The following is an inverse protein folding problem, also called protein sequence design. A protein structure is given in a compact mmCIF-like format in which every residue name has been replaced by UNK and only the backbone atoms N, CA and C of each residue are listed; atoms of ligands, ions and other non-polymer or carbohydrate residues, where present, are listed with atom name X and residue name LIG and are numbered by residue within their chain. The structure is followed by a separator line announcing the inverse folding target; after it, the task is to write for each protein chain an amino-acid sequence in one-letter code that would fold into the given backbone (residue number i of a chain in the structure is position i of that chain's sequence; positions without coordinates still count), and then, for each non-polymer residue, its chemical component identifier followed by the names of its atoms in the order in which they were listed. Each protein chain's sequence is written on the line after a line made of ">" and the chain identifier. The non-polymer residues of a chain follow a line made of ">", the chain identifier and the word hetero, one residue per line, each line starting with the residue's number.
data_IF_307922341243
#
_entry.id   IF_307922341243
#
_cell.length_a   1.000
_cell.length_b   1.000
_cell.length_c   1.000
_cell.angle_alpha   90.00
_cell.angle_beta   90.00
_cell.angle_gamma   90.00
#
_symmetry.space_group_name_H-M   'P 1'
#
loop_
_entity.id
_entity.type
_entity.pdbx_description
1 polymer ?
#
# COMPACT_ATOMS: atom_id res chain seq x y z
N UNK A 1 -0.32 25.27 23.46
CA UNK A 1 0.55 24.02 24.24
C UNK A 1 1.56 23.30 23.29
N UNK A 2 2.81 23.69 23.75
CA UNK A 2 3.91 23.10 22.50
C UNK A 2 3.82 21.45 22.59
N UNK A 3 3.17 20.70 21.68
CA UNK A 3 3.13 19.28 21.61
C UNK A 3 4.56 18.90 21.33
N UNK A 4 4.97 18.06 22.37
CA UNK A 4 6.73 17.45 22.25
C UNK A 4 6.52 16.97 20.82
N UNK A 5 7.78 16.99 20.24
CA UNK A 5 8.47 16.05 19.41
C UNK A 5 8.55 14.93 20.26
N UNK A 6 8.21 13.81 20.50
CA UNK A 6 8.41 12.54 20.24
C UNK A 6 10.23 11.92 19.68
N UNK A 7 10.90 12.10 20.04
CA UNK A 7 12.59 11.72 19.74
C UNK A 7 12.29 10.37 19.11
N UNK A 8 12.47 10.26 17.53
CA UNK A 8 13.26 9.34 17.09
C UNK A 8 12.90 8.13 16.67
N UNK A 9 11.66 7.52 16.28
CA UNK A 9 11.11 6.32 16.61
C UNK A 9 10.42 6.60 15.03
N UNK A 10 10.23 5.20 14.33
CA UNK A 10 9.25 5.15 13.20
C UNK A 10 7.77 5.23 13.66
N UNK A 11 7.02 5.82 13.30
CA UNK A 11 5.72 5.81 14.13
C UNK A 11 5.05 5.72 12.85
N UNK A 12 4.94 5.23 11.60
CA UNK A 12 4.03 4.23 10.61
C UNK A 12 4.88 3.40 9.85
N UNK A 13 3.94 2.18 9.33
CA UNK A 13 4.34 1.92 8.18
C UNK A 13 3.15 2.36 6.97
N UNK A 14 4.45 2.63 5.68
CA UNK A 14 3.49 2.60 4.62
C UNK A 14 4.28 1.69 3.96
N UNK A 15 3.30 0.61 3.25
CA UNK A 15 3.65 -0.14 2.72
C UNK A 15 2.54 -0.80 1.44
N UNK A 16 3.67 -0.66 0.40
CA UNK A 16 2.60 -0.85 -0.91
C UNK A 16 2.90 -2.46 -1.24
N UNK A 17 2.18 -3.24 -1.87
CA UNK A 17 1.90 -4.65 -2.17
C UNK A 17 2.49 -4.99 -3.56
N UNK A 18 3.14 -5.85 -3.75
CA UNK A 18 3.62 -6.40 -5.08
C UNK A 18 4.06 -7.72 -5.28
N UNK A 19 4.44 -8.03 -5.99
CA UNK A 19 5.27 -9.79 -6.58
C UNK A 19 6.94 -9.00 -7.05
N UNK A 20 7.92 -9.30 -6.00
CA UNK A 20 9.01 -8.80 -7.00
C UNK A 20 9.82 -9.87 -8.21
N UNK A 21 10.18 -8.97 -8.66
CA UNK A 21 10.96 -9.59 -10.18
C UNK A 21 10.69 -8.83 -11.45
N UNK A 22 11.20 -8.98 -11.95
CA UNK A 22 10.95 -8.16 -13.37
C UNK A 22 9.76 -7.90 -14.13
N UNK A 23 9.15 -9.35 -14.70
CA UNK A 23 8.12 -10.32 -14.57
C UNK A 23 6.54 -9.52 -14.27
N UNK A 24 7.06 -9.31 -13.17
CA UNK A 24 5.34 -8.64 -12.44
C UNK A 24 5.76 -6.78 -12.22
N UNK A 25 7.01 -6.10 -12.49
CA UNK A 25 6.75 -5.07 -12.18
C UNK A 25 6.03 -3.98 -13.03
N UNK A 26 5.10 -4.28 -13.98
CA UNK A 26 4.50 -4.13 -14.80
C UNK A 26 2.45 -4.10 -15.09
N UNK A 27 2.66 -4.96 -13.96
CA UNK A 27 1.18 -5.77 -13.82
C UNK A 27 0.46 -4.77 -12.95
N UNK A 28 -1.00 -5.23 -13.18
CA UNK A 28 -2.09 -4.10 -12.03
C UNK A 28 -1.83 -4.95 -10.22
N UNK A 29 -0.90 -6.05 -10.59
CA UNK A 29 -0.97 -6.70 -8.70
C UNK A 29 0.13 -5.55 -8.04
N UNK A 30 1.36 -4.81 -8.93
CA UNK A 30 2.31 -4.18 -8.66
C UNK A 30 2.13 -2.43 -8.32
N UNK A 31 0.37 -2.19 -8.44
CA UNK A 31 0.08 -0.59 -8.21
C UNK A 31 0.50 -0.16 -6.99
N UNK A 32 0.80 -1.51 -6.01
CA UNK A 32 1.42 -0.50 -4.32
C UNK A 32 2.58 -0.14 -4.52
N UNK A 33 3.52 -1.21 -5.26
CA UNK A 33 4.70 -1.19 -5.63
C UNK A 33 4.79 0.52 -6.27
N UNK A 34 4.72 0.21 -7.14
CA UNK A 34 4.18 1.34 -8.08
C UNK A 34 3.72 2.77 -7.13
N UNK A 35 3.27 2.73 -6.54
CA UNK A 35 3.19 4.08 -5.78
C UNK A 35 3.97 4.37 -4.86
N UNK A 36 4.59 3.70 -4.48
CA UNK A 36 5.71 3.63 -3.27
C UNK A 36 7.04 4.01 -4.37
N UNK A 37 7.38 4.18 -5.28
CA UNK A 37 8.13 4.12 -6.17
C UNK A 37 8.20 5.39 -6.33
N UNK A 38 6.94 6.22 -7.14
CA UNK A 38 6.73 7.51 -7.14
C UNK A 38 6.61 8.10 -6.27
N UNK A 39 6.22 7.95 -4.72
CA UNK A 39 6.51 8.22 -3.72
C UNK A 39 8.08 9.00 -3.54
N UNK A 40 8.80 7.60 -3.10
CA UNK A 40 10.21 7.45 -3.46
C UNK A 40 11.08 8.71 -4.52
N UNK A 41 10.48 8.75 -5.37
CA UNK A 41 11.08 9.87 -6.68
C UNK A 41 10.39 10.91 -6.02
N UNK A 42 8.74 11.68 -5.34
CA UNK A 42 8.55 12.46 -4.82
C UNK A 42 9.71 13.14 -3.72
N UNK A 43 10.19 12.13 -3.03
CA UNK A 43 11.15 12.81 -1.63
C UNK A 43 12.50 12.47 -2.26
N UNK A 44 12.86 12.10 -3.35
CA UNK A 44 14.07 12.52 -3.35
C UNK A 44 15.42 10.97 -3.30
N UNK A 45 14.58 9.91 -2.84
CA UNK A 45 15.22 8.74 -2.18
C UNK A 45 15.25 7.18 -2.91
N UNK A 46 15.39 6.49 -2.31
CA UNK A 46 15.31 4.59 -2.86
C UNK A 46 15.25 4.25 -1.66
N UNK A 47 13.56 3.37 -2.21
CA UNK A 47 13.28 1.85 -1.13
C UNK A 47 14.01 0.52 -1.90
N UNK A 48 15.15 0.72 -1.36
CA UNK A 48 16.41 -0.10 -1.73
C UNK A 48 17.29 -1.09 -0.20
N UNK A 49 17.17 -0.69 0.79
CA UNK A 49 17.42 -1.33 1.94
C UNK A 49 16.80 -2.13 2.11
N UNK A 50 17.46 -3.86 2.40
CA UNK A 50 17.11 -5.19 2.43
C UNK A 50 16.62 -4.89 3.61
N UNK A 51 15.66 -5.10 4.17
CA UNK A 51 15.29 -5.35 6.06
C UNK A 51 13.74 -6.12 6.06
N UNK A 52 13.58 -7.24 6.98
CA UNK A 52 12.12 -7.29 7.01
C UNK A 52 11.21 -8.13 5.99
N UNK A 53 12.44 -9.04 5.01
CA UNK A 53 11.81 -9.61 4.30
C UNK A 53 11.56 -8.58 3.13
N UNK A 54 11.91 -7.38 2.87
CA UNK A 54 11.34 -5.97 2.28
C UNK A 54 12.72 -5.21 1.78
N UNK A 55 12.45 -4.79 0.64
CA UNK A 55 12.89 -3.21 0.42
C UNK A 55 12.20 -2.15 1.38
N UNK A 56 13.16 -1.29 1.95
CA UNK A 56 12.41 -0.30 2.80
C UNK A 56 13.59 1.24 2.41
N UNK A 57 12.26 1.71 3.06
CA UNK A 57 13.62 3.34 3.09
C UNK A 57 12.50 4.13 4.35
N UNK A 58 13.88 4.63 5.29
CA UNK A 58 13.10 5.59 6.25
C UNK A 58 12.84 7.10 5.81
N UNK A 59 11.76 7.85 5.83
CA UNK A 59 11.27 9.33 5.30
C UNK A 59 10.46 9.68 6.35
N UNK A 60 10.63 11.45 6.55
CA UNK A 60 9.52 12.15 6.78
C UNK A 60 8.44 12.03 5.56
N UNK A 61 7.12 11.45 6.30
CA UNK A 61 5.93 11.98 5.26
C UNK A 61 4.79 11.93 5.99
N UNK A 62 3.80 13.08 5.91
CA UNK A 62 2.34 13.65 6.29
C UNK A 62 3.09 14.18 7.78
N UNK A 63 4.20 14.29 7.88
CA UNK A 63 4.93 15.47 9.54
C UNK A 63 5.05 14.40 10.21
N UNK A 64 5.33 12.69 10.06
CA UNK A 64 5.46 11.66 10.70
C UNK A 64 6.44 11.05 10.27
N UNK A 65 7.30 10.45 11.04
CA UNK A 65 8.85 9.68 10.74
C UNK A 65 8.12 8.02 10.00
N UNK A 66 7.96 7.51 8.86
CA UNK A 66 7.69 6.64 8.46
C UNK A 66 8.83 5.74 7.63
N UNK A 67 8.36 4.04 7.75
CA UNK A 67 9.34 3.43 7.18
C UNK A 67 8.51 2.71 5.98
N UNK A 68 8.89 3.36 4.56
CA UNK A 68 8.08 2.73 3.33
C UNK A 68 8.88 1.32 3.13
N UNK A 69 7.20 0.49 2.70
CA UNK A 69 7.82 -1.07 2.87
C UNK A 69 7.67 -1.56 1.19
N UNK A 70 8.40 -2.40 0.57
CA UNK A 70 8.05 -3.56 -0.65
C UNK A 70 8.23 -4.97 -0.11
N UNK A 71 7.21 -5.41 0.31
CA UNK A 71 7.28 -7.10 0.56
C UNK A 71 8.16 -7.53 -0.36
N UNK A 72 9.03 -8.70 -0.31
CA UNK A 72 9.55 -9.38 -1.23
C UNK A 72 9.63 -10.92 -1.04
N UNK A 73 8.32 -11.08 -0.38
CA UNK A 73 7.80 -12.55 -0.29
C UNK A 73 6.98 -13.06 -0.61
N UNK A 74 7.02 -12.48 -2.38
CA UNK A 74 5.40 -12.75 -3.18
C UNK A 74 4.16 -12.00 -2.06
N UNK A 75 3.18 -12.01 -3.26
CA UNK A 75 1.87 -11.57 -2.71
C UNK A 75 0.95 -12.41 -1.01
N UNK A 76 1.11 -13.40 -1.91
CA UNK A 76 0.40 -14.38 -0.49
C UNK A 76 1.11 -14.68 0.34
N UNK A 77 2.30 -14.26 0.58
CA UNK A 77 3.44 -13.91 2.06
C UNK A 77 3.40 -12.99 2.71
N UNK A 78 3.05 -11.58 1.96
CA UNK A 78 3.20 -9.55 2.27
C UNK A 78 3.35 -9.85 3.97
N UNK A 79 2.42 -10.47 4.21
CA UNK A 79 2.15 -10.59 6.13
C UNK A 79 3.30 -11.00 6.94
N UNK A 80 3.83 -11.93 6.66
CA UNK A 80 5.57 -12.32 7.40
C UNK A 80 6.41 -10.91 7.20
N UNK A 81 6.60 -10.12 6.19
CA UNK A 81 7.42 -8.67 6.20
C UNK A 81 7.10 -7.92 7.01
N UNK A 82 5.29 -7.49 6.63
CA UNK A 82 4.51 -6.39 7.54
C UNK A 82 4.51 -6.89 9.11
N UNK A 83 4.19 -7.99 9.31
CA UNK A 83 4.60 -8.41 10.97
C UNK A 83 5.89 -8.07 11.52
N UNK A 84 7.30 -8.41 10.50
CA UNK A 84 8.13 -8.68 11.63
C UNK A 84 8.68 -7.06 11.78
N UNK A 85 8.21 -6.08 10.65
CA UNK A 85 8.53 -4.35 10.90
C UNK A 85 7.78 -3.99 11.60
N UNK A 86 6.58 -4.29 11.82
CA UNK A 86 5.58 -3.76 12.99
C UNK A 86 5.74 -4.15 14.50
N UNK A 87 6.47 -5.31 14.46
CA UNK A 87 7.14 -5.93 15.53
C UNK A 87 8.34 -5.30 15.99
N UNK A 88 8.91 -4.88 15.53
CA UNK A 88 10.77 -4.57 15.23
C UNK A 88 10.49 -2.80 15.89
N UNK A 89 9.45 -1.94 15.47
CA UNK A 89 9.09 -0.90 15.85
C UNK A 89 8.44 -0.54 16.94
N UNK A 90 7.61 -1.64 17.12
CA UNK A 90 5.79 -1.29 17.78
C UNK A 90 5.03 -0.33 17.12
N UNK A 91 4.84 -0.57 15.65
CA UNK A 91 3.80 0.40 15.50
C UNK A 91 2.53 -0.69 15.54
N UNK A 92 1.04 -0.32 15.94
CA UNK A 92 -0.08 -0.38 16.35
C UNK A 92 -0.85 -0.83 14.60
N UNK A 93 -1.49 -1.77 14.60
CA UNK A 93 -1.72 -1.89 13.18
C UNK A 93 -2.55 -0.87 12.48
N UNK A 94 -3.60 0.29 13.39
CA UNK A 94 -4.10 1.52 12.66
C UNK A 94 -2.65 2.01 12.20
N UNK A 95 -1.53 2.09 12.48
CA UNK A 95 -0.62 2.95 11.85
C UNK A 95 0.07 2.16 11.00
N UNK A 96 -0.35 0.89 10.38
CA UNK A 96 0.18 0.23 9.32
C UNK A 96 -0.85 0.58 8.22
N UNK A 97 -0.71 1.41 7.48
CA UNK A 97 -1.28 1.83 5.82
C UNK A 97 -1.13 0.63 4.80
N UNK A 98 -1.80 0.46 4.18
CA UNK A 98 -1.49 -0.49 2.87
C UNK A 98 -2.23 -0.02 1.68
N UNK A 99 -1.33 0.10 0.50
CA UNK A 99 -1.53 0.34 -0.62
C UNK A 99 -1.45 -0.95 -1.67
N UNK A 100 -2.39 -1.04 -2.56
CA UNK A 100 -2.68 -2.19 -3.01
C UNK A 100 -3.76 -1.97 -4.24
N UNK A 101 -3.77 -2.99 -5.44
CA UNK A 101 -4.61 -2.83 -6.32
C UNK A 101 -5.80 -3.76 -5.70
N UNK A 102 -7.28 -3.45 -6.90
CA UNK A 102 -8.40 -3.80 -6.08
C UNK A 102 -9.55 -4.11 -7.28
N UNK A 103 -9.64 -5.11 -7.58
CA UNK A 103 -10.58 -5.59 -8.79
C UNK A 103 -11.67 -5.49 -9.03
N UNK A 104 -12.55 -4.95 -7.54
CA UNK A 104 -13.91 -4.18 -7.78
C UNK A 104 -14.10 -3.01 -7.90
N UNK A 105 -12.91 -2.17 -8.53
CA UNK A 105 -13.05 -0.91 -8.40
C UNK A 105 -12.69 -0.63 -10.13
N UNK A 106 -13.72 0.43 -10.69
CA UNK A 106 -13.18 0.55 -12.01
C UNK A 106 -12.00 1.16 -11.82
N UNK A 107 -10.70 0.79 -13.23
CA UNK A 107 -9.32 1.34 -13.44
C UNK A 107 -9.38 2.39 -12.91
N UNK A 108 -8.50 3.03 -12.58
CA UNK A 108 -8.27 4.45 -11.55
C UNK A 108 -8.98 5.04 -10.97
N UNK A 109 -10.14 4.68 -10.54
CA UNK A 109 -10.88 4.64 -8.91
C UNK A 109 -10.01 4.49 -7.83
N UNK A 110 -9.89 5.75 -6.60
CA UNK A 110 -9.24 4.96 -5.30
C UNK A 110 -11.01 4.63 -4.45
N UNK A 111 -10.11 3.87 -3.25
CA UNK A 111 -11.18 3.84 -2.06
C UNK A 111 -10.17 3.90 -0.82
N UNK A 112 -10.68 4.80 -0.07
CA UNK A 112 -10.03 4.56 0.97
C UNK A 112 -10.43 4.18 2.06
N UNK A 113 -10.50 3.08 3.40
CA UNK A 113 -11.11 2.19 4.00
C UNK A 113 -9.98 2.64 5.36
N UNK A 114 -10.69 2.62 6.66
CA UNK A 114 -9.72 2.33 7.89
C UNK A 114 -9.65 0.67 8.81
N UNK A 115 -10.87 -0.04 7.95
CA UNK A 115 -10.50 -1.76 8.46
C UNK A 115 -11.04 -2.13 7.01
N UNK A 116 -11.68 -3.52 7.00
CA UNK A 116 -12.26 -4.31 6.01
C UNK A 116 -11.58 -5.39 5.77
N UNK A 117 -12.48 -6.72 5.23
CA UNK A 117 -12.19 -8.38 4.98
C UNK A 117 -11.03 -8.00 3.89
N UNK A 118 -10.31 -8.92 3.53
CA UNK A 118 -9.92 -9.38 2.26
C UNK A 118 -9.83 -9.16 0.94
N UNK A 119 -11.39 -9.30 0.66
CA UNK A 119 -11.93 -8.97 -0.22
C UNK A 119 -10.84 -9.99 -1.66
N UNK A 120 -10.85 -11.42 -1.39
CA UNK A 120 -10.49 -12.13 -2.61
C UNK A 120 -8.47 -11.71 -2.35
N UNK A 121 -8.20 -10.81 -1.90
CA UNK A 121 -6.90 -10.21 -2.18
C UNK A 121 -5.80 -11.04 -1.65
N UNK A 122 -5.14 -12.03 -2.10
CA UNK A 122 -4.09 -12.92 -1.11
C UNK A 122 -3.06 -12.04 -0.33
N UNK A 123 -2.55 -10.73 -0.52
CA UNK A 123 -2.23 -9.91 0.09
C UNK A 123 -2.60 -9.43 1.68
N UNK A 124 -3.60 -8.93 1.62
CA UNK A 124 -4.16 -8.47 2.23
C UNK A 124 -4.79 -9.56 3.21
N UNK A 125 -5.36 -10.61 2.64
CA UNK A 125 -5.75 -11.96 3.39
C UNK A 125 -4.51 -12.42 4.40
N UNK A 126 -3.45 -12.46 3.96
CA UNK A 126 -2.49 -12.75 4.61
C UNK A 126 -1.71 -12.11 5.75
N UNK A 127 -2.00 -10.74 5.74
CA UNK A 127 -1.49 -9.10 6.63
C UNK A 127 -2.79 -9.41 7.37
N UNK A 128 -3.47 -9.55 7.69
CA UNK A 128 -4.92 -10.16 8.23
C UNK A 128 -4.56 -10.95 9.23
N UNK A 129 -4.12 -12.04 8.43
CA UNK A 129 -3.37 -13.48 9.60
C UNK A 129 -2.56 -13.10 10.60
N UNK A 130 -1.43 -12.32 10.23
CA UNK A 130 -0.36 -11.88 10.45
C UNK A 130 -0.36 -10.56 11.73
N UNK A 131 -1.17 -9.42 11.24
CA UNK A 131 -1.68 -8.40 12.53
C UNK A 131 -2.40 -9.01 13.59
N UNK A 132 -3.42 -10.36 12.80
CA UNK A 132 -4.21 -11.05 13.94
C UNK A 132 -5.51 -9.92 13.94
N UNK A 133 -6.04 -8.48 13.26
CA UNK A 133 -6.68 -7.87 12.90
C UNK A 133 -6.95 -7.67 11.39
N UNK A 134 -8.26 -7.08 11.23
CA UNK A 134 -8.12 -6.34 9.78
C UNK A 134 -8.88 -4.57 10.08
N UNK A 135 -8.14 -4.32 11.29
CA UNK A 135 -8.05 -2.37 11.53
C UNK A 135 -6.87 -2.14 11.45
N UNK A 136 -6.84 -1.89 9.96
CA UNK A 136 -5.86 -1.26 9.58
C UNK A 136 -5.88 -0.31 8.53
N UNK A 137 -5.52 1.27 8.09
CA UNK A 137 -5.93 2.36 6.88
C UNK A 137 -5.33 1.55 5.77
N UNK A 138 -6.30 1.41 4.60
CA UNK A 138 -6.12 0.88 3.23
C UNK A 138 -6.23 2.06 2.51
N UNK A 139 -5.18 2.56 1.17
CA UNK A 139 -5.85 3.06 -0.48
C UNK A 139 -5.48 1.64 -1.09
N UNK A 140 -7.36 1.77 -1.36
CA UNK A 140 -7.16 0.42 -2.51
C UNK A 140 -7.13 1.30 -4.36
N UNK A 141 -6.32 0.52 -4.79
CA UNK A 141 -6.45 1.29 -6.48
C UNK A 141 -6.87 0.50 -7.27
N UNK A 142 -8.10 1.04 -8.12
CA UNK A 142 -8.79 0.30 -8.95
C UNK A 142 -8.34 -0.14 -10.25
N UNK A 143 -8.26 -1.90 -10.38
CA UNK A 143 -7.69 -2.54 -11.19
C UNK A 143 -8.32 -2.60 -12.43
N UNK A 144 -9.84 -2.51 -12.21
CA UNK A 144 -10.82 -3.63 -12.96
C UNK A 144 -10.68 -4.80 -13.06
N UNK A 145 -12.16 -5.30 -13.47
CA UNK A 145 -11.82 -6.61 -13.84
C UNK A 145 -12.19 -7.08 -14.87
N UNK A 146 -11.68 -8.78 -15.53
CA UNK A 146 -11.97 -9.09 -16.16
C UNK A 146 -13.69 -9.23 -16.63
N UNK A 147 -13.85 -9.23 -17.75
CA UNK A 147 -15.11 -9.39 -18.71
C UNK A 147 -16.11 -10.51 -18.49
N UNK A 148 -15.12 -12.09 -18.39
CA UNK A 148 -15.35 -13.02 -17.86
C UNK A 148 -15.00 -13.60 -16.37
N UNK A 149 -14.81 -12.65 -15.11
CA UNK A 149 -15.04 -13.21 -13.67
C UNK A 149 -14.01 -14.26 -13.58
N UNK A 150 -14.46 -14.63 -12.58
CA UNK A 150 -13.37 -16.02 -11.88
C UNK A 150 -12.20 -16.37 -11.85
N UNK A 151 -12.09 -17.45 -12.99
CA UNK A 151 -10.53 -17.87 -13.30
C UNK A 151 -9.87 -17.12 -14.25
N UNK A 152 -10.00 -16.28 -14.93
CA UNK A 152 -9.33 -15.40 -15.05
C UNK A 152 -8.69 -14.52 -14.32
N UNK A 153 -9.46 -14.19 -12.87
CA UNK A 153 -8.82 -12.97 -11.87
C UNK A 153 -7.32 -12.57 -11.59
N UNK A 154 -6.33 -14.56 -11.41
CA UNK A 154 -5.24 -14.52 -11.64
C UNK A 154 -4.42 -13.91 -12.69
N UNK A 155 -4.74 -13.94 -13.92
CA UNK A 155 -4.14 -13.55 -15.32
C UNK A 155 -4.72 -12.46 -15.54
N UNK A 156 -5.65 -11.60 -15.08
CA UNK A 156 -5.77 -10.32 -14.68
C UNK A 156 -4.59 -9.25 -13.98
N UNK A 157 -4.80 -10.13 -12.62
CA UNK A 157 -3.95 -9.00 -12.18
C UNK A 157 -2.56 -9.53 -12.32
N UNK A 158 -1.78 -10.61 -13.08
CA UNK A 158 -0.41 -10.59 -12.76
C UNK A 158 -0.47 -9.98 -14.65
N UNK A 159 -1.07 -9.59 -15.00
CA UNK A 159 -1.13 -9.21 -16.63
C UNK A 159 -0.67 -7.58 -16.81
N UNK A 160 -0.15 -7.25 -17.85
CA UNK A 160 0.16 -5.79 -17.55
C UNK A 160 -1.43 -5.18 -18.40
N UNK A 161 -1.48 -3.81 -18.05
CA UNK A 161 -2.54 -3.26 -18.62
C UNK A 161 -2.39 -2.77 -19.97
N UNK A 162 -3.38 -1.85 -20.59
CA UNK A 162 -3.16 -1.49 -21.86
C UNK A 162 -2.70 0.28 -21.48
N UNK A 163 -2.18 0.16 -22.39
CA UNK A 163 -1.58 1.82 -22.83
C UNK A 163 -2.87 2.73 -21.64
N UNK A 164 -3.66 3.10 -22.37
CA UNK A 164 -4.82 3.67 -21.59
C UNK A 164 -5.04 3.57 -20.34
N UNK A 165 -5.27 2.46 -19.98
CA UNK A 165 -5.36 2.37 -18.75
C UNK A 165 -3.94 2.12 -17.78
N UNK A 166 -2.58 1.96 -18.22
CA UNK A 166 -1.44 2.26 -17.83
C UNK A 166 -1.31 3.76 -17.01
N UNK A 167 -1.82 4.54 -18.05
CA UNK A 167 -1.69 6.29 -17.43
C UNK A 167 -2.73 6.47 -16.59
N UNK A 168 -4.18 5.78 -16.82
CA UNK A 168 -5.10 6.33 -15.64
C UNK A 168 -4.46 5.64 -14.40
N UNK A 169 -3.80 4.67 -14.38
CA UNK A 169 -3.23 3.39 -13.09
C UNK A 169 -2.00 4.52 -12.65
N UNK A 170 -1.48 5.16 -13.29
CA UNK A 170 -0.20 6.28 -12.81
C UNK A 170 -0.65 7.11 -12.20
N UNK A 171 -1.84 8.12 -13.02
CA UNK A 171 -2.46 9.16 -11.91
C UNK A 171 -3.29 8.75 -11.01
N UNK A 172 -3.69 7.50 -10.65
CA UNK A 172 -4.67 6.74 -9.54
C UNK A 172 -3.43 6.96 -8.64
N UNK A 173 -2.38 6.04 -9.01
CA UNK A 173 -1.07 5.53 -7.72
C UNK A 173 -0.81 6.89 -7.47
N UNK A 174 -0.54 8.00 -8.01
CA UNK A 174 -0.09 9.38 -7.46
C UNK A 174 -1.29 10.08 -6.52
N UNK A 175 -2.52 9.98 -7.28
CA UNK A 175 -3.75 10.00 -6.00
C UNK A 175 -3.09 9.23 -4.67
N UNK A 176 -3.26 8.10 -4.80
CA UNK A 176 -2.83 6.99 -3.75
C UNK A 176 -1.94 7.62 -3.03
N UNK A 177 -1.18 8.30 -2.82
CA UNK A 177 -0.11 8.80 -2.48
C UNK A 177 -0.71 10.15 -1.45
N UNK A 178 -1.25 10.77 -1.97
CA UNK A 178 -1.63 12.10 -1.73
C UNK A 178 -2.86 11.52 -0.42
N UNK A 179 -3.83 10.68 -0.53
CA UNK A 179 -4.47 10.08 -0.04
C UNK A 179 -3.67 9.52 1.39
N UNK A 180 -2.63 8.64 1.05
CA UNK A 180 -1.90 7.87 2.51
C UNK A 180 -1.45 8.89 3.17
N UNK A 181 -0.85 10.18 2.32
CA UNK A 181 -0.10 11.08 3.09
C UNK A 181 -1.39 12.28 4.04
N UNK A 182 -2.51 12.08 3.85
CA UNK A 182 -3.88 12.72 4.45
C UNK A 182 -3.85 11.74 5.62
N UNK A 183 -4.16 10.20 5.35
CA UNK A 183 -4.32 9.68 6.19
C UNK A 183 -3.06 9.63 7.89
N UNK A 184 -1.53 9.68 7.20
CA UNK A 184 -0.51 9.87 7.99
C UNK A 184 -0.78 11.54 9.05
N UNK A 185 -0.81 12.41 8.08
CA UNK A 185 -1.27 13.52 8.77
C UNK A 185 -2.45 14.08 9.86
N UNK A 186 -3.54 12.84 9.74
CA UNK A 186 -5.02 13.04 10.66
C UNK A 186 -4.31 11.79 11.35
N UNK A 187 -3.67 11.52 11.74
CA UNK A 187 -3.19 10.50 12.93
C UNK A 187 -4.07 9.67 12.66
N UNK A 188 -4.33 8.40 11.16
CA UNK A 188 -5.16 7.63 11.05
C UNK A 188 -6.34 7.64 11.02
N UNK A 189 -6.73 9.00 11.15
CA UNK A 189 -8.39 9.00 11.09
C UNK A 189 -8.54 9.21 9.32
N UNK A 190 -9.16 8.24 8.95
CA UNK A 190 -9.83 8.20 7.47
C UNK A 190 -10.73 9.25 6.66
N UNK A 191 -11.40 9.40 7.54
CA UNK A 191 -12.74 10.08 7.23
C UNK A 191 -12.44 11.29 5.94
N UNK A 192 -11.41 12.01 6.52
CA UNK A 192 -11.15 13.24 5.20
C UNK A 192 -10.45 12.90 4.28
N UNK A 193 -9.66 11.94 4.82
CA UNK A 193 -9.45 11.02 3.22
C UNK A 193 -10.26 10.15 1.98
N UNK A 194 -11.02 9.74 3.15
CA UNK A 194 -12.07 8.83 2.16
C UNK A 194 -13.55 10.01 1.87
N UNK A 195 -13.41 11.38 2.38
CA UNK A 195 -14.41 12.32 1.61
C UNK A 195 -13.45 13.30 0.45
N UNK A 196 -12.81 13.11 0.31
CA UNK A 196 -11.94 13.70 -0.73
C UNK A 196 -10.98 12.46 -1.88
N UNK A 197 -11.03 11.24 -1.44
CA UNK A 197 -10.02 10.68 -2.39
C UNK A 197 -11.61 9.12 -3.14
N UNK A 198 -12.60 9.11 -2.53
CA UNK A 198 -13.50 7.80 -2.40
C UNK A 198 -14.40 7.76 -3.91
#
# INVERSE_FOLDING_TARGET
>A
MLFGRKSGGIQWLIVGLGNPGEKYARTRHNLGFLALDLLAERQKLKVNRIKYKALVAETEFGGARCLLMKPQTYMNLSGEAVREAAQFYKIPSDHVLVIYDDVSLPVGKLRVRPSGSAGGHNGIKNIIAHLGTDVFPRVKIGAGAPAGGGAEMVDWVIGEPSPAAKKLLLEAANRAIDAAERIVQDDGDCQKAMNLFN
#
